data_IF_570255071718
#
_entry.id   IF_570255071718
#
_cell.length_a   1.000
_cell.length_b   1.000
_cell.length_c   1.000
_cell.angle_alpha   90.00
_cell.angle_beta   90.00
_cell.angle_gamma   90.00
#
_symmetry.space_group_name_H-M   'P 1'
#
loop_
_entity.id
_entity.type
_entity.pdbx_description
1 polymer ?
#
# COMPACT_ATOMS: atom_id res chain seq x y z
N UNK A 1 4.78 -3.16 -13.41
CA UNK A 1 3.72 -2.32 -13.98
C UNK A 1 3.07 -1.87 -13.32
N UNK A 2 3.28 -0.51 -13.73
CA UNK A 2 2.13 0.97 -12.68
C UNK A 2 0.98 0.43 -12.86
N UNK A 3 0.08 1.33 -11.45
CA UNK A 3 -1.02 0.95 -11.38
C UNK A 3 -1.57 2.49 -11.06
N UNK A 4 -2.57 2.70 -11.23
CA UNK A 4 -3.35 3.97 -10.56
C UNK A 4 -4.11 2.96 -9.35
N UNK A 5 -3.47 3.91 -8.21
CA UNK A 5 -4.55 3.06 -7.41
C UNK A 5 -5.47 4.33 -6.34
N UNK A 6 -6.67 4.33 -5.76
CA UNK A 6 -7.16 5.22 -5.11
C UNK A 6 -7.73 4.53 -3.79
N UNK A 7 -6.54 5.28 -2.45
CA UNK A 7 -7.08 4.99 -1.37
C UNK A 7 -8.57 5.25 -0.91
N UNK A 8 -9.22 4.03 0.12
CA UNK A 8 -10.28 4.86 -0.15
C UNK A 8 -11.04 5.00 1.39
N UNK A 9 -10.00 5.33 2.37
CA UNK A 9 -10.26 5.47 3.57
C UNK A 9 -8.91 6.41 3.79
N UNK A 10 -8.77 7.72 4.90
CA UNK A 10 -7.81 8.01 5.43
C UNK A 10 -6.99 7.01 6.26
N UNK A 11 -5.30 6.77 6.20
CA UNK A 11 -4.47 6.05 6.83
C UNK A 11 -3.28 6.28 7.61
N UNK A 12 -3.33 6.22 8.03
CA UNK A 12 -1.19 5.72 8.73
C UNK A 12 -1.36 4.51 7.94
N UNK A 13 -0.48 4.82 6.97
CA UNK A 13 0.47 3.53 6.01
C UNK A 13 1.88 3.99 6.71
N UNK A 14 2.25 2.95 6.75
CA UNK A 14 4.22 2.41 7.18
C UNK A 14 4.75 3.01 6.16
N UNK A 15 5.56 3.75 5.03
CA UNK A 15 6.01 4.27 4.29
C UNK A 15 7.54 3.88 4.76
N UNK A 16 8.02 3.12 3.55
CA UNK A 16 9.58 2.07 3.92
C UNK A 16 10.19 3.11 2.42
N UNK A 17 11.17 4.05 3.17
CA UNK A 17 11.75 4.92 2.23
C UNK A 17 13.02 4.46 1.73
N UNK A 18 13.27 3.65 2.68
CA UNK A 18 14.52 2.45 2.42
C UNK A 18 14.77 0.94 3.04
N UNK A 19 15.12 0.15 2.54
CA UNK A 19 15.20 -1.11 3.11
C UNK A 19 15.27 -1.20 4.36
N UNK A 20 16.22 -0.80 4.81
CA UNK A 20 17.23 -0.59 6.53
C UNK A 20 16.27 0.74 7.05
N UNK A 21 15.82 1.88 6.88
CA UNK A 21 15.27 2.96 8.15
C UNK A 21 14.13 2.58 8.43
N UNK A 22 13.57 3.61 9.53
CA UNK A 22 12.53 3.68 10.29
C UNK A 22 11.48 3.29 9.48
N UNK A 23 10.06 2.75 9.35
CA UNK A 23 9.42 3.07 8.23
C UNK A 23 8.83 4.44 8.60
N UNK A 24 8.17 5.78 8.40
CA UNK A 24 7.76 6.66 8.54
C UNK A 24 6.39 6.43 8.35
N UNK A 25 5.46 7.00 9.45
CA UNK A 25 4.19 6.40 9.43
C UNK A 25 3.45 7.65 8.43
N UNK A 26 2.91 8.19 7.65
CA UNK A 26 2.54 8.86 6.69
C UNK A 26 1.40 8.70 6.08
N UNK A 27 0.24 9.54 7.09
CA UNK A 27 -1.07 9.62 6.45
C UNK A 27 -1.20 9.43 5.16
N UNK A 28 -1.73 9.10 4.61
CA UNK A 28 -2.26 8.64 3.01
C UNK A 28 -3.92 9.40 3.58
N UNK A 29 -4.21 10.28 2.96
CA UNK A 29 -5.85 11.03 2.71
C UNK A 29 -6.60 10.22 2.16
N UNK A 30 -7.91 10.38 1.92
CA UNK A 30 -8.65 9.93 1.42
C UNK A 30 -9.07 10.62 0.38
N UNK A 31 -9.27 9.78 -0.65
CA UNK A 31 -9.17 10.29 -1.98
C UNK A 31 -7.92 10.48 -3.05
N UNK A 32 -6.46 9.94 -2.35
CA UNK A 32 -5.51 10.42 -3.34
C UNK A 32 -5.60 9.60 -4.12
N UNK A 33 -5.14 9.77 -5.48
CA UNK A 33 -4.62 8.50 -6.35
C UNK A 33 -3.33 8.69 -6.37
N UNK A 34 -2.70 7.44 -6.69
CA UNK A 34 -1.05 7.41 -6.64
C UNK A 34 -1.00 6.21 -7.50
N UNK A 35 0.16 6.23 -8.42
CA UNK A 35 0.73 5.63 -8.94
C UNK A 35 1.70 4.32 -8.47
N UNK A 36 1.43 2.93 -8.27
CA UNK A 36 2.56 2.15 -7.48
C UNK A 36 2.60 1.08 -8.73
N UNK A 37 3.22 0.25 -8.22
CA UNK A 37 3.73 -1.26 -8.72
C UNK A 37 3.12 -1.71 -7.49
N UNK A 38 2.02 -2.93 -7.70
CA UNK A 38 2.06 -3.90 -7.17
C UNK A 38 2.33 -5.08 -6.76
N UNK A 39 2.83 -5.60 -5.43
CA UNK A 39 3.03 -7.23 -5.84
C UNK A 39 2.00 -7.86 -4.40
N UNK A 40 1.30 -8.65 -5.15
CA UNK A 40 0.04 -9.44 -3.85
C UNK A 40 0.35 -10.02 -3.68
N UNK A 41 0.33 -10.34 -2.67
CA UNK A 41 0.38 -12.28 -1.41
C UNK A 41 -0.88 -12.51 -0.97
N UNK A 42 -0.87 -13.15 -0.05
CA UNK A 42 -1.15 -14.02 0.86
C UNK A 42 -1.19 -13.52 2.33
N UNK A 43 -1.68 -13.44 3.49
CA UNK A 43 -1.12 -13.33 4.89
C UNK A 43 -1.91 -14.32 5.84
N UNK A 44 -1.63 -14.99 6.31
CA UNK A 44 -2.42 -15.67 7.19
C UNK A 44 -2.60 -15.04 8.51
N UNK A 45 -3.51 -14.85 9.45
CA UNK A 45 -3.46 -14.27 10.30
C UNK A 45 -4.29 -15.17 11.17
N UNK A 46 -4.30 -14.76 12.67
CA UNK A 46 -5.42 -15.28 13.59
C UNK A 46 -6.53 -16.22 13.09
N UNK A 47 -7.10 -15.31 12.85
CA UNK A 47 -8.72 -15.58 12.13
C UNK A 47 -8.74 -15.91 10.51
N UNK A 48 -8.09 -15.33 9.44
CA UNK A 48 -8.19 -15.50 8.79
C UNK A 48 -7.08 -15.12 7.44
N UNK A 49 -7.43 -15.65 6.07
CA UNK A 49 -6.32 -15.64 4.99
C UNK A 49 -6.82 -14.23 4.39
N UNK A 50 -5.95 -12.95 4.35
CA UNK A 50 -6.16 -11.80 4.09
C UNK A 50 -5.08 -11.36 2.55
N UNK A 51 -5.81 -10.94 1.60
CA UNK A 51 -4.88 -10.47 0.62
C UNK A 51 -4.68 -9.25 0.53
N UNK A 52 -3.11 -9.03 0.83
CA UNK A 52 -2.34 -7.65 0.80
C UNK A 52 -1.95 -7.22 -0.21
N UNK A 53 -0.87 -6.46 -0.66
CA UNK A 53 -0.27 -6.22 -1.44
C UNK A 53 1.11 -4.97 -0.71
N UNK A 54 2.59 -5.17 -1.37
CA UNK A 54 3.60 -4.41 -1.71
C UNK A 54 3.01 -3.41 -2.46
N UNK A 55 3.50 -1.92 -1.87
CA UNK A 55 3.08 -1.16 -3.28
C UNK A 55 3.97 -0.37 -3.29
N UNK A 56 4.45 -0.26 -4.52
CA UNK A 56 5.81 0.65 -5.21
C UNK A 56 5.34 1.75 -5.48
N UNK A 57 5.94 3.36 -4.81
CA UNK A 57 5.29 4.27 -5.73
C UNK A 57 6.70 4.89 -6.80
N UNK A 58 6.62 5.94 -7.05
CA UNK A 58 7.43 6.58 -8.32
C UNK A 58 9.12 7.29 -7.78
N UNK A 59 8.43 7.60 -6.71
CA UNK A 59 9.48 8.16 -5.87
C UNK A 59 10.21 7.87 -5.00
N UNK A 60 10.01 6.35 -5.41
CA UNK A 60 10.85 5.45 -4.47
C UNK A 60 10.49 4.87 -3.57
N UNK A 61 10.01 5.28 -2.91
CA UNK A 61 9.14 5.01 -1.71
C UNK A 61 8.48 3.59 -1.63
N UNK A 62 8.00 2.83 -0.75
CA UNK A 62 6.53 2.00 -0.66
C UNK A 62 6.02 2.00 0.60
N UNK A 63 5.17 1.09 0.38
CA UNK A 63 4.32 0.50 1.59
C UNK A 63 3.97 -0.82 1.52
N UNK A 64 3.94 -1.74 2.73
CA UNK A 64 3.85 -2.87 2.93
C UNK A 64 2.84 -3.53 3.33
N UNK A 65 2.62 -4.80 3.16
CA UNK A 65 1.42 -5.84 3.55
C UNK A 65 -0.25 -4.57 3.61
N UNK A 66 -0.38 -4.09 2.53
CA UNK A 66 -1.54 -3.15 2.23
C UNK A 66 -2.73 -3.94 1.92
N UNK A 67 -3.58 -4.24 2.95
CA UNK A 67 -5.11 -4.84 2.55
C UNK A 67 -5.38 -4.43 1.47
N UNK A 68 -5.76 -4.91 0.50
CA UNK A 68 -6.77 -4.94 -0.77
C UNK A 68 -7.99 -4.48 -0.90
N UNK A 69 -8.82 -4.72 0.41
CA UNK A 69 -9.82 -3.75 0.77
C UNK A 69 -9.58 -1.84 0.92
N UNK A 70 -8.19 -1.81 1.14
CA UNK A 70 -8.00 -0.28 1.51
C UNK A 70 -8.01 0.69 0.63
N UNK A 71 -7.74 0.20 -1.51
CA UNK A 71 -7.12 0.53 -2.08
C UNK A 71 -8.44 0.14 -3.36
N UNK A 72 -8.79 0.82 -4.66
CA UNK A 72 -9.24 0.11 -5.75
C UNK A 72 -8.34 1.37 -6.68
N UNK A 73 -7.99 -0.17 -8.08
CA UNK A 73 -7.76 0.19 -9.12
C UNK A 73 -8.67 1.05 -10.12
N UNK A 74 -8.22 2.44 -10.39
CA UNK A 74 -8.71 3.24 -11.00
C UNK A 74 -8.78 3.40 -12.55
N UNK A 75 -8.11 2.30 -13.36
CA UNK A 75 -7.67 2.29 -14.59
C UNK A 75 -8.52 1.41 -15.24
#
# INVERSE_FOLDING_TARGET
MYHTIKFTAARLVDLEVARKKPLERVLIGADICLRAQIKPYVVETADDLVEVADLFFEDGTATRTVPFAFFSFVD
#
